data_IF_380440160787
#
_entry.id   IF_380440160787
#
_cell.length_a   1.000
_cell.length_b   1.000
_cell.length_c   1.000
_cell.angle_alpha   90.00
_cell.angle_beta   90.00
_cell.angle_gamma   90.00
#
_symmetry.space_group_name_H-M   'P 1'
#
loop_
_entity.id
_entity.type
_entity.pdbx_description
1 polymer ?
#
# COMPACT_ATOMS: atom_id res chain seq x y z
N UNK A 1 -14.95 -10.94 29.63
CA UNK A 1 -15.12 -11.01 28.47
C UNK A 1 -13.02 -10.97 28.33
N UNK A 2 -12.60 -11.51 27.45
CA UNK A 2 -10.47 -11.58 27.74
C UNK A 2 -11.06 -11.17 26.33
N UNK A 3 -9.96 -9.96 25.93
CA UNK A 3 -9.60 -9.25 24.52
C UNK A 3 -8.71 -9.92 24.90
N UNK A 4 -8.97 -10.67 23.21
CA UNK A 4 -7.79 -11.68 22.45
C UNK A 4 -6.83 -10.56 22.04
N UNK A 5 -5.88 -10.59 23.13
CA UNK A 5 -4.50 -10.25 22.21
C UNK A 5 -4.01 -10.95 20.50
N UNK A 6 -3.45 -9.88 20.16
CA UNK A 6 -3.46 -10.70 18.12
C UNK A 6 -2.63 -11.82 18.58
N UNK A 7 -3.04 -12.92 18.24
CA UNK A 7 -2.42 -13.92 17.88
C UNK A 7 -0.92 -13.56 17.23
N UNK A 8 0.38 -13.72 17.32
CA UNK A 8 1.70 -14.10 16.56
C UNK A 8 1.27 -14.72 15.61
N UNK A 9 2.16 -14.03 14.49
CA UNK A 9 2.95 -15.23 13.71
C UNK A 9 2.26 -15.97 12.30
N UNK A 10 0.85 -15.54 11.75
CA UNK A 10 0.27 -16.21 10.96
C UNK A 10 1.25 -14.74 9.65
N UNK A 11 1.73 -14.94 8.41
CA UNK A 11 1.67 -14.38 7.00
C UNK A 11 0.14 -14.25 7.03
N UNK A 12 -0.21 -13.06 7.29
CA UNK A 12 -1.64 -12.38 7.11
C UNK A 12 -1.33 -12.06 5.37
N UNK A 13 -1.82 -12.82 4.57
CA UNK A 13 -1.77 -12.78 2.96
C UNK A 13 -2.28 -11.43 2.80
N UNK A 14 -1.24 -10.90 2.20
CA UNK A 14 -2.29 -8.88 2.52
C UNK A 14 -3.09 -8.82 1.42
N UNK A 15 -4.01 -8.32 1.80
CA UNK A 15 -5.13 -8.47 0.62
C UNK A 15 -4.35 -7.39 -0.67
N UNK A 16 -4.44 -7.62 -1.58
CA UNK A 16 -4.36 -7.52 -2.79
C UNK A 16 -5.47 -5.44 -2.77
N UNK A 17 -5.15 -4.45 -2.74
CA UNK A 17 -5.41 -3.28 -2.22
C UNK A 17 -6.47 -3.05 -4.02
N UNK A 18 -6.20 -3.28 -5.29
CA UNK A 18 -6.26 -3.63 -6.27
C UNK A 18 -6.46 -4.45 -6.83
N UNK A 19 -7.31 -4.80 -8.04
CA UNK A 19 -7.08 -5.92 -9.47
C UNK A 19 -5.53 -5.60 -9.56
N UNK A 20 -4.75 -6.50 -10.30
CA UNK A 20 -4.10 -6.16 -10.64
C UNK A 20 -3.83 -5.49 -11.89
N UNK A 21 -2.30 -4.28 -12.21
CA UNK A 21 -2.52 -3.51 -13.26
C UNK A 21 -1.14 -3.52 -13.93
N UNK A 22 -0.89 -4.04 -15.08
CA UNK A 22 0.37 -4.34 -15.69
C UNK A 22 1.19 -5.09 -15.47
N UNK A 23 0.62 -5.99 -14.26
CA UNK A 23 1.10 -7.38 -13.91
C UNK A 23 1.61 -6.69 -12.70
N UNK A 24 1.41 -5.39 -12.12
CA UNK A 24 1.90 -5.07 -10.94
C UNK A 24 0.64 -5.62 -9.98
N UNK A 25 1.20 -5.88 -8.49
CA UNK A 25 0.28 -6.36 -7.47
C UNK A 25 0.35 -5.07 -6.57
N UNK A 26 -0.87 -4.37 -5.78
CA UNK A 26 -0.82 -2.79 -5.10
C UNK A 26 -0.98 -3.68 -4.08
N UNK A 27 -0.27 -3.18 -2.73
CA UNK A 27 -0.31 -3.82 -1.23
C UNK A 27 0.15 -3.16 -0.14
N UNK A 28 -0.42 -3.60 1.06
CA UNK A 28 0.37 -2.20 2.49
C UNK A 28 1.19 -3.04 2.89
N UNK A 29 2.69 -2.76 3.25
CA UNK A 29 3.22 -3.31 4.82
C UNK A 29 3.12 -3.08 6.05
N UNK A 30 3.72 -3.15 6.52
CA UNK A 30 3.65 -2.31 8.36
C UNK A 30 2.48 -2.72 9.17
N UNK A 31 2.44 -1.45 10.12
CA UNK A 31 1.95 -1.71 11.39
C UNK A 31 0.82 -0.83 11.26
N UNK A 32 0.54 0.01 10.29
CA UNK A 32 -0.44 0.97 9.99
C UNK A 32 -0.43 2.46 11.01
N UNK A 33 1.07 2.32 12.11
CA UNK A 33 0.95 3.36 13.12
C UNK A 33 2.50 4.37 12.80
N UNK A 34 3.22 3.28 12.48
CA UNK A 34 4.67 3.55 12.06
C UNK A 34 5.13 4.55 11.05
N UNK A 35 4.32 4.23 10.32
CA UNK A 35 4.33 5.40 9.11
C UNK A 35 2.92 5.67 8.50
N UNK A 36 3.04 6.59 7.58
CA UNK A 36 1.52 7.37 6.93
C UNK A 36 0.88 6.39 6.04
N UNK A 37 -0.79 6.54 5.44
CA UNK A 37 -0.81 5.47 4.76
C UNK A 37 0.37 5.89 3.49
N UNK A 38 0.41 4.11 3.04
CA UNK A 38 1.12 4.30 1.62
C UNK A 38 0.23 3.07 1.42
N UNK A 39 1.40 2.93 -0.43
CA UNK A 39 0.64 1.36 -1.03
C UNK A 39 2.53 1.36 -1.60
N UNK A 40 2.41 -0.14 -1.50
CA UNK A 40 3.63 -0.87 -2.43
C UNK A 40 3.46 -1.44 -3.56
N UNK A 41 4.08 -1.12 -4.61
CA UNK A 41 3.68 -1.75 -5.83
C UNK A 41 5.16 -2.56 -6.06
N UNK A 42 4.91 -3.97 -6.54
CA UNK A 42 5.62 -4.96 -7.47
C UNK A 42 4.71 -5.94 -8.29
N UNK A 43 5.78 -6.82 -9.01
CA UNK A 43 5.20 -7.77 -9.25
C UNK A 43 5.20 -9.17 -8.29
N UNK A 44 3.92 -9.52 -7.75
CA UNK A 44 4.36 -10.19 -6.47
C UNK A 44 4.31 -9.33 -5.18
N UNK A 45 4.67 -10.52 -4.42
CA UNK A 45 4.95 -9.91 -3.13
C UNK A 45 6.34 -9.74 -2.28
N UNK A 46 7.25 -9.28 -3.30
CA UNK A 46 9.04 -8.96 -2.41
C UNK A 46 8.79 -8.54 -1.15
N UNK A 47 10.18 -8.82 -0.38
CA UNK A 47 10.50 -7.60 0.92
C UNK A 47 10.42 -6.55 0.55
N UNK A 48 11.35 -6.34 -0.57
CA UNK A 48 11.76 -4.96 -1.02
C UNK A 48 10.89 -4.60 -2.20
N UNK A 49 10.06 -3.64 -2.44
CA UNK A 49 8.97 -3.46 -2.94
C UNK A 49 8.66 -1.44 -2.57
N UNK A 50 8.83 -0.79 -4.25
CA UNK A 50 8.56 0.68 -4.49
C UNK A 50 7.32 0.94 -3.72
N UNK A 51 7.76 2.01 -2.85
CA UNK A 51 6.35 2.50 -1.95
C UNK A 51 6.31 3.63 -2.54
N UNK A 52 4.82 4.44 -2.40
CA UNK A 52 4.11 5.41 -2.34
C UNK A 52 3.18 6.03 -1.55
N UNK A 53 3.74 7.05 -1.04
CA UNK A 53 2.84 7.60 -0.04
C UNK A 53 1.31 8.44 -0.31
N UNK A 54 0.31 8.04 0.30
CA UNK A 54 -0.82 8.58 -0.32
C UNK A 54 -1.02 9.83 0.75
N UNK A 55 -0.52 10.95 0.15
CA UNK A 55 -0.63 12.24 1.03
C UNK A 55 -2.10 12.81 1.05
N UNK A 56 -2.06 13.77 1.74
CA UNK A 56 -3.68 14.54 1.78
C UNK A 56 -3.80 14.92 0.18
N UNK A 57 -2.58 15.55 -0.91
CA UNK A 57 -3.01 15.91 -2.07
C UNK A 57 -2.95 15.76 -3.25
N UNK A 58 -2.06 14.62 -2.89
CA UNK A 58 -1.74 13.77 -3.95
C UNK A 58 -0.87 12.28 -3.78
N UNK A 59 -0.42 11.63 -4.41
CA UNK A 59 0.27 10.36 -4.18
C UNK A 59 1.86 10.56 -4.78
N UNK A 60 2.91 10.41 -4.26
CA UNK A 60 4.50 10.12 -4.02
C UNK A 60 4.96 9.55 -3.56
N UNK A 61 6.46 9.08 -4.85
CA UNK A 61 7.24 8.54 -4.43
C UNK A 61 7.80 8.48 -3.22
N UNK A 62 7.53 7.41 -2.08
CA UNK A 62 7.93 7.19 -0.88
C UNK A 62 9.96 6.76 -0.92
N UNK A 63 9.93 5.79 -2.14
CA UNK A 63 10.70 5.00 -2.35
C UNK A 63 11.14 4.33 -3.72
N UNK A 64 11.60 4.51 -4.45
CA UNK A 64 11.85 3.61 -5.63
C UNK A 64 12.81 2.29 -5.15
N UNK A 65 12.44 1.08 -5.20
CA UNK A 65 13.18 -0.32 -5.48
C UNK A 65 13.34 -0.52 -6.44
N UNK A 66 13.23 -0.17 -7.68
CA UNK A 66 13.32 -0.83 -9.07
C UNK A 66 12.06 -1.78 -8.73
N UNK A 67 11.04 -2.30 -8.33
CA UNK A 67 10.13 -3.43 -8.72
C UNK A 67 8.56 -2.22 -9.47
N UNK A 68 9.20 -1.68 -10.28
CA UNK A 68 8.16 -0.62 -10.97
C UNK A 68 9.09 -0.54 -12.19
N UNK A 69 8.84 -0.90 -13.33
CA UNK A 69 9.51 -0.63 -14.73
C UNK A 69 9.67 1.20 -14.71
N UNK A 70 10.72 1.65 -15.27
CA UNK A 70 10.30 2.80 -15.18
C UNK A 70 9.86 3.75 -16.49
N UNK A 71 9.07 2.42 -17.44
CA UNK A 71 8.71 3.02 -18.63
C UNK A 71 6.84 2.77 -18.16
N UNK A 72 6.65 2.64 -17.28
CA UNK A 72 5.35 2.24 -16.58
C UNK A 72 5.32 3.02 -15.22
N UNK A 73 6.26 3.87 -14.64
CA UNK A 73 6.05 4.55 -13.77
C UNK A 73 4.75 5.79 -13.67
N UNK A 74 4.96 6.40 -14.65
CA UNK A 74 3.78 6.96 -14.69
C UNK A 74 2.54 6.84 -14.80
N UNK A 75 2.16 5.40 -15.39
CA UNK A 75 1.37 4.89 -15.71
C UNK A 75 0.34 4.13 -13.71
N UNK A 76 1.34 3.75 -13.66
CA UNK A 76 0.98 3.21 -12.18
C UNK A 76 1.36 4.65 -11.17
N UNK A 77 2.02 5.82 -11.38
CA UNK A 77 1.27 6.68 -10.28
C UNK A 77 -0.09 7.27 -10.65
N UNK A 78 -0.55 7.20 -12.33
CA UNK A 78 -2.09 7.64 -12.69
C UNK A 78 -2.66 6.34 -11.92
N UNK A 79 -2.78 5.28 -11.74
CA UNK A 79 -3.35 3.67 -11.17
C UNK A 79 -4.08 4.11 -10.27
N UNK A 80 -2.66 4.85 -9.18
CA UNK A 80 -2.86 5.05 -7.59
C UNK A 80 -3.72 6.08 -7.52
N UNK A 81 -3.42 7.28 -8.36
CA UNK A 81 -3.96 8.18 -8.20
C UNK A 81 -5.62 8.34 -8.45
N UNK A 82 -5.80 7.85 -9.31
CA UNK A 82 -7.42 7.25 -9.95
C UNK A 82 -7.94 6.50 -9.03
N UNK A 83 -7.57 5.43 -8.10
CA UNK A 83 -7.95 4.79 -7.07
C UNK A 83 -8.01 5.21 -5.54
N UNK A 84 -7.40 6.23 -5.54
CA UNK A 84 -6.90 6.84 -3.98
C UNK A 84 -7.70 6.66 -2.84
N UNK A 85 -8.82 6.85 -3.28
CA UNK A 85 -10.19 6.87 -2.18
C UNK A 85 -10.18 5.39 -1.98
N UNK A 86 -10.42 4.48 -2.82
CA UNK A 86 -10.49 3.30 -2.79
C UNK A 86 -9.37 2.35 -1.59
N UNK A 87 -8.20 2.94 -2.07
CA UNK A 87 -6.73 2.11 -1.49
C UNK A 87 -6.91 2.67 0.04
N UNK A 88 -7.62 4.26 0.53
CA UNK A 88 -7.42 4.47 1.84
C UNK A 88 -8.78 4.41 2.58
N UNK A 89 -9.90 3.51 1.81
CA UNK A 89 -10.73 2.44 2.15
C UNK A 89 -10.31 1.71 3.14
N UNK A 90 -9.63 0.79 1.82
CA UNK A 90 -9.17 -0.51 2.29
C UNK A 90 -8.07 -0.52 3.02
N UNK A 91 -7.03 0.69 3.38
CA UNK A 91 -6.15 0.88 4.82
C UNK A 91 -6.87 0.93 5.87
N UNK A 92 -8.07 1.65 5.84
CA UNK A 92 -9.14 1.74 7.12
C UNK A 92 -9.35 0.52 7.96
N UNK A 93 -10.06 0.47 6.42
CA UNK A 93 -10.79 -1.38 6.64
C UNK A 93 -9.88 -2.26 7.34
N UNK A 94 -8.39 -2.21 6.94
CA UNK A 94 -7.46 -3.13 7.86
C UNK A 94 -6.62 -2.23 9.34
N UNK A 95 -6.10 -1.56 9.08
CA UNK A 95 -5.28 -1.07 10.24
C UNK A 95 -6.34 -0.55 11.30
N UNK A 96 -7.86 -0.04 10.67
CA UNK A 96 -8.70 0.53 11.73
C UNK A 96 -8.60 2.58 11.98
N UNK A 97 -7.33 2.62 11.27
CA UNK A 97 -6.91 4.01 11.15
C UNK A 97 -6.07 4.82 9.92
N UNK A 98 -6.02 5.81 10.16
CA UNK A 98 -5.34 5.97 8.48
C UNK A 98 -5.10 7.48 9.02
N UNK A 99 -3.53 8.15 9.25
CA UNK A 99 -2.40 8.73 9.20
C UNK A 99 -1.74 9.35 7.83
N UNK A 100 -2.63 10.76 7.04
CA UNK A 100 -1.73 11.29 5.80
C UNK A 100 -1.10 12.01 6.04
N UNK A 101 0.50 11.73 5.22
CA UNK A 101 1.03 12.49 5.39
C UNK A 101 0.62 14.20 4.32
N UNK A 102 1.22 15.29 5.27
CA UNK A 102 1.12 16.64 4.33
C UNK A 102 2.19 16.87 3.83
#
# INVERSE_FOLDING_TARGET
MKQLFGMIGENIKMPDLLDSYLGYTFFVKGDGVSEPVHVHVAKGHPDNATKFWLTSDSVEIAKDCGTVDKKDMAKVLRYIRKNKERLLALWVMHFKHAELKR
#
